data_IF_886967724423
#
_entry.id   IF_886967724423
#
_cell.length_a   1.000
_cell.length_b   1.000
_cell.length_c   1.000
_cell.angle_alpha   90.00
_cell.angle_beta   90.00
_cell.angle_gamma   90.00
#
_symmetry.space_group_name_H-M   'P 1'
#
loop_
_entity.id
_entity.type
_entity.pdbx_description
1 polymer ?
#
# COMPACT_ATOMS: atom_id res chain seq x y z
N UNK A 1 -2.89 31.64 39.59
CA UNK A 1 -3.04 30.92 38.42
C UNK A 1 -2.01 30.22 36.93
N UNK A 2 -1.17 30.96 36.86
CA UNK A 2 -0.05 30.77 35.79
C UNK A 2 0.15 29.64 36.38
N UNK A 3 1.03 29.66 37.72
CA UNK A 3 1.92 28.64 38.14
C UNK A 3 1.38 27.48 38.26
N UNK A 4 -0.23 27.29 38.32
CA UNK A 4 -1.31 25.86 38.65
C UNK A 4 -1.00 24.97 37.39
N UNK A 5 -0.91 26.18 36.16
CA UNK A 5 -0.78 25.65 34.46
C UNK A 5 0.13 25.00 34.14
N UNK A 6 1.70 25.25 35.16
CA UNK A 6 2.65 25.21 34.44
C UNK A 6 3.26 23.67 35.48
N UNK A 7 2.54 23.19 36.36
CA UNK A 7 2.77 22.11 37.48
C UNK A 7 1.95 20.81 36.77
N UNK A 8 1.10 21.10 36.07
CA UNK A 8 -0.28 19.97 35.91
C UNK A 8 -0.32 19.93 34.30
N UNK A 9 -0.03 18.91 33.86
CA UNK A 9 -0.02 18.19 32.25
C UNK A 9 -1.73 18.28 31.83
N UNK A 10 -1.66 18.75 30.64
CA UNK A 10 -3.03 19.05 29.63
C UNK A 10 -4.48 18.46 30.48
N UNK A 11 -3.76 17.13 30.54
CA UNK A 11 -5.11 16.02 31.02
C UNK A 11 -5.56 16.38 32.07
N UNK A 12 -4.68 16.63 33.50
CA UNK A 12 -5.16 17.03 34.27
C UNK A 12 -5.99 18.08 35.09
N UNK A 13 -5.97 19.29 34.03
CA UNK A 13 -6.87 20.28 33.76
C UNK A 13 -8.33 19.89 33.17
N UNK A 14 -8.20 19.36 31.86
CA UNK A 14 -9.41 18.58 31.45
C UNK A 14 -10.29 17.78 32.89
N UNK A 15 -9.72 16.90 33.57
CA UNK A 15 -10.21 16.04 34.56
C UNK A 15 -10.63 16.85 35.71
N UNK A 16 -10.54 18.42 35.79
CA UNK A 16 -10.98 19.56 36.64
C UNK A 16 -12.14 19.71 36.24
N UNK A 17 -12.08 20.34 35.00
CA UNK A 17 -13.11 21.56 34.22
C UNK A 17 -14.19 20.29 34.22
N UNK A 18 -13.95 19.09 34.38
CA UNK A 18 -14.90 17.95 33.98
C UNK A 18 -16.04 17.88 35.35
N UNK A 19 -14.95 17.67 36.17
CA UNK A 19 -14.88 17.52 37.41
C UNK A 19 -16.21 18.60 38.03
N UNK A 20 -15.46 19.44 37.96
CA UNK A 20 -16.43 21.31 38.23
C UNK A 20 -17.67 21.12 37.60
N UNK A 21 -17.89 20.85 35.85
CA UNK A 21 -19.17 20.90 35.12
C UNK A 21 -20.12 19.69 36.11
N UNK A 22 -19.56 18.87 36.38
CA UNK A 22 -20.26 17.70 37.04
C UNK A 22 -21.32 17.92 38.52
N UNK A 23 -20.23 18.64 39.00
CA UNK A 23 -20.42 19.35 40.78
C UNK A 23 -22.23 20.72 40.02
N UNK A 24 -21.56 21.15 39.10
CA UNK A 24 -22.64 22.16 39.03
C UNK A 24 -24.20 21.67 39.00
N UNK A 25 -24.14 20.69 37.80
CA UNK A 25 -25.20 19.76 37.54
C UNK A 25 -25.98 18.83 38.96
N UNK A 26 -25.22 19.15 39.96
CA UNK A 26 -26.08 18.78 41.26
C UNK A 26 -26.64 17.20 41.26
N UNK A 27 -26.11 16.17 40.63
CA UNK A 27 -26.46 15.28 40.36
C UNK A 27 -25.39 13.85 40.67
N UNK A 28 -23.88 14.02 41.13
CA UNK A 28 -23.44 13.28 41.65
C UNK A 28 -22.84 12.84 43.26
N UNK A 29 -23.00 12.14 43.44
CA UNK A 29 -22.70 11.73 44.93
C UNK A 29 -21.11 11.59 45.70
N UNK A 30 -20.57 11.55 44.83
CA UNK A 30 -18.60 11.46 44.70
C UNK A 30 -18.09 10.28 43.66
N UNK A 31 -17.00 10.48 43.31
CA UNK A 31 -16.27 10.09 42.30
C UNK A 31 -15.32 9.25 42.75
N UNK A 32 -15.31 8.11 42.27
CA UNK A 32 -14.09 6.72 42.91
C UNK A 32 -13.02 7.54 42.57
N UNK A 33 -11.95 7.75 43.15
CA UNK A 33 -10.52 8.56 43.46
C UNK A 33 -9.65 7.37 42.77
N UNK A 34 -9.84 6.08 42.60
CA UNK A 34 -9.14 5.14 42.00
C UNK A 34 -9.56 4.68 40.79
N UNK A 35 -10.15 4.82 39.83
CA UNK A 35 -11.06 4.44 39.27
C UNK A 35 -11.31 5.46 38.02
N UNK A 36 -11.99 7.24 38.80
CA UNK A 36 -12.18 8.20 38.19
C UNK A 36 -13.84 7.66 37.94
N UNK A 37 -14.29 6.84 38.20
CA UNK A 37 -15.90 6.58 37.92
C UNK A 37 -16.56 7.20 39.15
N UNK A 38 -18.45 7.81 38.23
CA UNK A 38 -19.26 7.97 38.69
C UNK A 38 -19.99 7.20 39.88
N UNK A 39 -19.94 7.60 41.09
CA UNK A 39 -20.69 6.41 42.56
C UNK A 39 -22.22 6.62 42.57
N UNK A 40 -22.99 6.21 42.42
CA UNK A 40 -24.74 6.06 42.00
C UNK A 40 -25.17 5.22 41.32
N UNK A 41 -26.31 5.42 41.48
CA UNK A 41 -27.40 4.94 40.48
C UNK A 41 -28.44 5.78 39.69
N UNK A 42 -28.58 5.40 38.46
CA UNK A 42 -29.66 6.53 37.60
C UNK A 42 -28.35 7.00 36.46
N UNK A 43 -29.46 8.06 35.54
CA UNK A 43 -29.05 8.16 33.80
C UNK A 43 -27.52 9.22 34.36
N UNK A 44 -27.46 9.98 35.45
CA UNK A 44 -26.04 10.12 35.17
C UNK A 44 -24.56 9.85 35.53
N UNK A 45 -24.89 8.25 36.53
CA UNK A 45 -23.91 6.93 36.63
C UNK A 45 -23.57 6.38 35.67
N UNK A 46 -24.60 6.27 34.78
CA UNK A 46 -24.29 5.53 33.42
C UNK A 46 -23.96 6.45 32.14
N UNK A 47 -24.09 7.44 32.03
CA UNK A 47 -23.43 8.91 31.30
C UNK A 47 -22.29 9.00 31.66
N UNK A 48 -21.70 9.26 32.37
CA UNK A 48 -20.46 9.24 33.73
C UNK A 48 -19.99 8.29 33.32
N UNK A 49 -20.00 7.06 33.56
CA UNK A 49 -19.04 5.78 33.52
C UNK A 49 -18.75 5.77 32.21
N UNK A 50 -19.96 6.00 31.12
CA UNK A 50 -19.62 5.85 29.24
C UNK A 50 -18.71 6.63 29.42
N UNK A 51 -18.33 7.70 29.90
CA UNK A 51 -17.91 8.90 29.37
C UNK A 51 -15.91 8.22 30.29
N UNK A 52 -15.77 7.49 31.63
CA UNK A 52 -14.84 7.66 32.03
C UNK A 52 -14.26 6.61 31.17
N UNK A 53 -14.67 5.41 30.63
CA UNK A 53 -14.44 4.31 30.02
C UNK A 53 -14.06 4.72 28.56
N UNK A 54 -14.65 6.00 27.82
CA UNK A 54 -13.74 6.42 26.66
C UNK A 54 -12.73 7.15 26.80
N UNK A 55 -12.44 7.71 28.55
CA UNK A 55 -11.06 8.43 28.23
C UNK A 55 -10.11 7.38 28.56
N UNK A 56 -10.64 6.31 29.44
CA UNK A 56 -9.39 5.06 29.89
C UNK A 56 -9.03 4.58 28.53
N UNK A 57 -10.17 4.19 27.15
CA UNK A 57 -9.70 3.81 26.01
C UNK A 57 -8.72 5.12 24.83
N UNK A 58 -9.09 6.43 25.53
CA UNK A 58 -8.49 7.42 24.70
C UNK A 58 -7.08 7.46 25.31
N UNK A 59 -6.69 7.44 26.54
CA UNK A 59 -5.66 7.63 27.66
C UNK A 59 -4.94 6.18 27.22
N UNK A 60 -5.10 5.01 26.92
CA UNK A 60 -4.50 3.72 26.76
C UNK A 60 -3.89 3.83 25.38
N UNK A 61 -4.68 4.47 24.77
CA UNK A 61 -4.18 4.87 23.36
C UNK A 61 -3.23 6.11 22.98
N UNK A 62 -3.33 6.85 23.88
CA UNK A 62 -2.47 8.18 24.05
C UNK A 62 -1.32 7.26 25.14
N UNK A 63 -1.08 7.14 25.83
CA UNK A 63 -0.16 6.25 26.41
C UNK A 63 0.61 5.71 25.84
N UNK A 64 0.31 4.18 24.39
CA UNK A 64 0.68 4.07 23.51
C UNK A 64 1.31 4.75 22.61
N UNK A 65 1.00 5.81 22.42
CA UNK A 65 1.64 6.91 21.31
C UNK A 65 2.76 7.97 22.21
N UNK A 66 2.48 8.26 23.40
CA UNK A 66 3.33 8.82 24.19
C UNK A 66 4.54 8.27 24.94
N UNK A 67 4.08 6.95 25.26
CA UNK A 67 5.36 6.06 26.29
C UNK A 67 6.51 5.68 25.56
N UNK A 68 6.42 5.94 24.40
CA UNK A 68 7.63 5.83 23.42
C UNK A 68 8.93 4.78 24.00
N UNK A 69 8.14 3.89 24.44
CA UNK A 69 9.39 3.04 25.62
C UNK A 69 9.39 1.96 24.62
N UNK A 70 10.83 1.89 24.05
CA UNK A 70 11.91 0.92 23.83
C UNK A 70 11.46 0.03 24.99
N UNK A 71 11.01 -0.78 25.74
CA UNK A 71 10.47 -2.54 25.96
C UNK A 71 10.90 -3.17 24.88
N UNK A 72 11.79 -3.98 24.72
CA UNK A 72 12.13 -4.84 23.75
C UNK A 72 10.95 -6.10 24.17
N UNK A 73 9.80 -5.56 23.87
CA UNK A 73 8.45 -6.95 23.70
C UNK A 73 8.66 -6.29 22.32
N UNK A 74 8.48 -7.01 21.34
CA UNK A 74 8.24 -7.95 20.39
C UNK A 74 7.05 -8.39 20.33
N UNK A 75 5.68 -7.51 21.05
CA UNK A 75 4.31 -7.65 20.98
C UNK A 75 3.40 -7.76 19.84
N UNK A 76 4.22 -8.46 18.50
CA UNK A 76 3.17 -8.80 17.43
C UNK A 76 1.82 -8.64 17.81
N UNK A 77 1.06 -7.63 17.22
CA UNK A 77 -0.50 -7.71 17.45
C UNK A 77 -1.21 -9.01 17.66
N UNK A 78 -1.66 -9.18 18.22
CA UNK A 78 -2.44 -10.56 18.44
C UNK A 78 -4.06 -10.93 17.72
N UNK A 79 -4.46 -9.68 17.03
CA UNK A 79 -6.29 -9.69 16.48
C UNK A 79 -6.00 -7.87 16.07
N UNK A 80 -6.23 -7.66 15.39
CA UNK A 80 -6.88 -6.16 14.31
C UNK A 80 -7.56 -5.48 15.74
N UNK A 81 -7.66 -4.52 15.48
CA UNK A 81 -7.91 -3.28 16.60
C UNK A 81 -9.34 -3.50 17.04
N UNK A 82 -10.51 -4.03 16.19
CA UNK A 82 -11.60 -4.48 17.10
C UNK A 82 -11.79 -6.25 17.26
N UNK A 83 -10.75 -7.09 17.49
CA UNK A 83 -10.50 -8.56 17.20
C UNK A 83 -10.46 -8.95 16.39
N UNK A 84 -10.21 -8.62 14.92
CA UNK A 84 -9.86 -9.90 14.08
C UNK A 84 -9.09 -10.27 13.95
N UNK A 85 -9.33 -11.57 12.96
CA UNK A 85 -8.45 -12.59 12.84
C UNK A 85 -7.04 -11.84 12.48
N UNK A 86 -5.76 -12.54 12.35
CA UNK A 86 -4.69 -12.03 11.48
C UNK A 86 -4.65 -12.59 10.60
N UNK A 87 -4.14 -12.32 9.53
CA UNK A 87 -3.66 -13.18 8.51
C UNK A 87 -2.65 -14.53 8.39
N UNK A 88 -3.14 -15.60 7.76
CA UNK A 88 -1.72 -16.63 8.21
C UNK A 88 -1.18 -16.44 7.18
N UNK A 89 -0.08 -16.94 7.98
CA UNK A 89 1.72 -16.76 7.52
C UNK A 89 2.04 -17.95 6.42
N UNK A 90 0.86 -18.68 6.42
CA UNK A 90 1.25 -20.45 5.55
C UNK A 90 0.64 -20.82 4.85
N UNK A 91 -0.48 -20.05 4.45
CA UNK A 91 -1.46 -19.88 3.18
C UNK A 91 -1.27 -18.40 2.07
N UNK A 92 -1.20 -18.70 0.90
CA UNK A 92 -1.08 -17.13 0.33
C UNK A 92 -2.46 -16.74 0.07
N UNK A 93 -2.22 -15.30 0.10
CA UNK A 93 -2.92 -14.17 0.05
C UNK A 93 -3.27 -13.65 -1.26
N UNK A 94 -2.41 -14.33 -1.88
CA UNK A 94 -2.86 -13.55 -3.46
C UNK A 94 -4.20 -14.05 -3.97
N UNK A 95 -4.62 -12.65 -4.95
CA UNK A 95 -5.75 -12.23 -5.07
C UNK A 95 -6.93 -11.35 -4.11
N UNK A 96 -6.93 -11.27 -2.75
CA UNK A 96 -6.87 -10.52 -1.78
C UNK A 96 -6.98 -9.06 -2.40
N UNK A 97 -7.56 -8.23 -1.48
CA UNK A 97 -7.66 -6.97 -1.74
C UNK A 97 -6.71 -6.05 -0.35
N UNK A 98 -6.23 -4.88 -0.83
CA UNK A 98 -5.44 -4.10 0.22
C UNK A 98 -5.90 -2.64 0.30
N UNK A 99 -5.95 -2.78 1.77
CA UNK A 99 -6.16 -1.57 2.31
C UNK A 99 -4.97 -1.18 2.85
N UNK A 100 -3.83 0.00 2.15
CA UNK A 100 -2.69 -0.24 2.56
C UNK A 100 -1.92 0.96 3.81
N UNK A 101 -2.86 2.07 4.03
CA UNK A 101 -3.05 3.01 4.66
C UNK A 101 -3.87 2.95 5.77
N UNK A 102 -4.82 2.10 5.90
CA UNK A 102 -6.25 1.54 6.85
C UNK A 102 -7.03 2.99 6.82
N UNK A 103 -7.40 3.82 5.47
CA UNK A 103 -8.09 4.53 5.23
C UNK A 103 -9.73 3.85 5.08
N UNK A 104 -9.50 2.85 4.80
CA UNK A 104 -10.98 2.19 4.31
C UNK A 104 -11.08 2.36 3.21
N UNK A 105 -9.61 2.66 2.31
CA UNK A 105 -10.12 2.68 0.46
C UNK A 105 -9.48 1.39 0.24
N UNK A 106 -10.37 1.23 -0.87
CA UNK A 106 -9.59 -0.23 -1.81
C UNK A 106 -8.22 0.31 -2.67
N UNK A 107 -7.20 0.36 -2.19
CA UNK A 107 -5.62 0.42 -3.40
C UNK A 107 -5.74 -0.52 -4.27
N UNK A 108 -5.41 -1.91 -4.24
CA UNK A 108 -5.00 -2.59 -4.80
C UNK A 108 -5.45 -3.95 -4.55
N UNK A 109 -4.55 -5.35 -5.13
CA UNK A 109 -5.04 -6.42 -5.43
C UNK A 109 -4.01 -6.97 -5.09
N UNK A 110 -3.65 -7.87 -4.12
CA UNK A 110 -2.44 -9.01 -3.71
C UNK A 110 -2.07 -9.65 -5.07
N UNK A 111 -0.67 -9.39 -5.64
CA UNK A 111 -0.12 -10.37 -6.70
C UNK A 111 0.92 -11.10 -6.72
N UNK A 112 1.52 -11.15 -4.93
CA UNK A 112 2.96 -11.66 -4.62
C UNK A 112 2.38 -11.51 -3.41
N UNK A 113 2.99 -12.84 -2.66
CA UNK A 113 3.02 -12.73 -1.25
C UNK A 113 4.47 -13.51 -0.61
N UNK A 114 5.54 -12.64 0.11
CA UNK A 114 6.57 -12.97 -0.09
C UNK A 114 6.72 -13.79 1.14
N UNK A 115 6.08 -13.91 2.15
CA UNK A 115 6.57 -15.09 3.08
C UNK A 115 5.96 -16.57 2.38
N UNK A 116 5.40 -16.71 1.37
CA UNK A 116 5.51 -17.88 0.43
C UNK A 116 6.17 -17.79 -0.48
N UNK A 117 6.65 -17.06 -1.04
CA UNK A 117 7.62 -16.81 -2.41
C UNK A 117 6.78 -17.80 -3.13
N UNK A 118 7.51 -17.71 -4.69
CA UNK A 118 7.04 -18.47 -5.54
C UNK A 118 7.77 -18.60 -6.54
N UNK A 119 8.00 -19.42 -7.57
CA UNK A 119 8.23 -18.71 -9.44
C UNK A 119 7.02 -19.47 -10.74
N UNK A 120 7.25 -18.65 -11.67
CA UNK A 120 6.18 -19.04 -12.62
C UNK A 120 6.52 -18.69 -13.97
N UNK A 121 5.54 -18.89 -14.95
CA UNK A 121 5.82 -18.30 -16.02
C UNK A 121 4.47 -17.72 -17.06
N UNK A 122 4.89 -16.44 -17.37
CA UNK A 122 3.75 -15.78 -17.93
C UNK A 122 3.49 -15.61 -19.47
N UNK A 123 2.59 -17.01 -20.77
CA UNK A 123 2.97 -16.87 -22.22
C UNK A 123 4.27 -18.25 -22.11
N UNK A 124 3.96 -18.08 -23.55
CA UNK A 124 5.03 -19.05 -24.05
C UNK A 124 6.82 -18.80 -24.25
N UNK A 125 6.86 -17.63 -24.36
CA UNK A 125 8.43 -17.07 -24.46
C UNK A 125 8.95 -17.45 -22.76
N UNK A 126 10.31 -17.82 -23.00
CA UNK A 126 11.28 -17.46 -21.85
C UNK A 126 11.05 -16.23 -21.07
N UNK A 127 10.60 -14.76 -21.88
CA UNK A 127 10.04 -13.42 -21.46
C UNK A 127 9.87 -13.72 -19.97
N UNK A 128 8.40 -14.38 -20.02
CA UNK A 128 7.55 -14.31 -19.09
C UNK A 128 8.40 -15.22 -17.91
N UNK A 129 9.49 -15.59 -17.58
CA UNK A 129 9.57 -16.34 -16.38
C UNK A 129 9.74 -15.42 -15.11
N UNK A 130 9.41 -15.80 -14.43
CA UNK A 130 9.69 -14.93 -12.96
C UNK A 130 9.70 -15.81 -11.31
N UNK A 131 10.86 -15.36 -10.42
CA UNK A 131 10.61 -15.95 -8.94
C UNK A 131 10.09 -14.81 -8.17
N UNK A 132 9.58 -14.66 -7.26
CA UNK A 132 9.07 -14.23 -5.69
C UNK A 132 9.64 -14.94 -5.14
N UNK A 133 10.63 -14.02 -4.34
CA UNK A 133 11.90 -14.13 -3.44
C UNK A 133 10.48 -14.52 -1.90
N UNK A 134 11.48 -15.45 -1.40
CA UNK A 134 10.99 -15.70 0.12
C UNK A 134 11.44 -14.66 1.00
N UNK A 135 10.69 -13.92 1.65
CA UNK A 135 11.33 -13.57 3.09
C UNK A 135 10.51 -14.41 4.63
N UNK A 136 11.39 -14.44 5.55
CA UNK A 136 11.46 -15.23 6.99
C UNK A 136 10.28 -14.07 8.04
N UNK A 137 10.23 -13.12 8.18
CA UNK A 137 9.45 -12.21 8.49
C UNK A 137 8.94 -11.13 7.81
N UNK A 138 7.81 -10.58 8.66
CA UNK A 138 7.05 -9.48 8.20
C UNK A 138 6.01 -8.99 9.26
N UNK A 139 5.94 -7.71 8.80
CA UNK A 139 4.49 -7.18 10.23
C UNK A 139 3.24 -7.83 9.75
N UNK A 140 2.63 -7.56 10.55
CA UNK A 140 1.44 -8.35 10.76
C UNK A 140 0.41 -7.77 9.78
N UNK A 141 -0.61 -8.52 9.70
CA UNK A 141 -1.91 -8.02 8.42
C UNK A 141 -3.43 -8.73 9.44
N UNK A 142 -4.20 -8.24 8.95
CA UNK A 142 -5.69 -8.27 10.03
C UNK A 142 -6.89 -8.35 8.50
N UNK A 143 -7.80 -9.19 8.79
CA UNK A 143 -9.03 -9.06 7.52
C UNK A 143 -9.88 -7.55 8.22
N UNK A 144 -9.57 -6.41 7.58
CA UNK A 144 -10.32 -5.51 8.01
C UNK A 144 -12.00 -5.29 7.31
N UNK A 145 -12.09 -6.24 6.03
CA UNK A 145 -13.43 -6.45 5.70
C UNK A 145 -13.30 -7.50 4.67
N UNK A 146 -14.67 -8.30 5.17
CA UNK A 146 -14.66 -9.46 5.39
C UNK A 146 -15.12 -9.94 3.33
N UNK A 147 -15.71 -8.86 2.67
CA UNK A 147 -15.53 -8.91 1.30
C UNK A 147 -15.96 -7.46 0.60
N UNK A 148 -15.50 -7.76 -0.37
CA UNK A 148 -14.63 -6.36 -1.66
C UNK A 148 -14.96 -7.15 -3.05
N UNK A 149 -15.64 -6.53 -3.76
CA UNK A 149 -15.87 -6.89 -4.97
C UNK A 149 -15.39 -5.79 -6.04
N UNK A 150 -14.27 -6.27 -6.72
CA UNK A 150 -13.56 -5.82 -7.80
C UNK A 150 -13.89 -6.72 -9.49
N UNK A 151 -13.78 -6.20 -10.32
CA UNK A 151 -13.73 -6.34 -11.63
C UNK A 151 -12.56 -7.52 -11.84
N UNK A 152 -11.78 -7.09 -11.69
CA UNK A 152 -10.14 -7.48 -11.71
C UNK A 152 -9.86 -9.19 -10.64
N UNK A 153 -10.43 -9.25 -9.56
CA UNK A 153 -10.15 -10.16 -8.72
C UNK A 153 -11.37 -10.58 -8.56
N UNK A 154 -12.46 -10.76 -8.55
CA UNK A 154 -13.52 -11.26 -8.35
C UNK A 154 -13.90 -10.83 -6.54
N UNK A 155 -14.59 -11.15 -5.76
CA UNK A 155 -15.18 -11.28 -4.61
C UNK A 155 -13.84 -11.86 -3.83
N UNK A 156 -13.23 -11.02 -2.56
CA UNK A 156 -12.52 -11.12 -1.74
C UNK A 156 -12.02 -10.59 -0.36
N UNK A 157 -11.79 -10.88 0.61
CA UNK A 157 -11.39 -10.06 1.86
C UNK A 157 -10.37 -9.00 1.69
N UNK A 158 -10.28 -7.97 2.50
CA UNK A 158 -9.88 -6.76 2.50
C UNK A 158 -8.43 -6.88 3.46
N UNK A 159 -7.09 -6.95 3.22
CA UNK A 159 -5.81 -6.72 3.92
C UNK A 159 -5.65 -5.54 4.68
N UNK A 160 -5.51 -4.90 5.92
CA UNK A 160 -4.74 -4.14 6.07
C UNK A 160 -3.39 -4.47 7.26
N UNK A 161 -2.49 -3.82 7.19
CA UNK A 161 -1.30 -3.77 7.88
C UNK A 161 -1.39 -3.09 9.19
N UNK A 162 -1.00 -4.15 10.28
CA UNK A 162 -0.95 -3.88 11.71
C UNK A 162 0.74 -4.14 12.10
N UNK A 163 0.82 -3.49 12.67
CA UNK A 163 2.22 -3.32 13.55
C UNK A 163 3.56 -3.04 12.98
N UNK A 164 4.70 -3.60 13.07
CA UNK A 164 6.21 -3.28 12.62
C UNK A 164 6.77 -3.85 11.60
N UNK A 165 7.67 -3.87 10.49
CA UNK A 165 8.43 -4.79 10.10
C UNK A 165 8.36 -4.56 8.43
N UNK A 166 8.87 -5.42 7.48
CA UNK A 166 8.90 -5.31 6.49
C UNK A 166 7.82 -5.41 5.83
N UNK A 167 7.19 -5.32 4.37
CA UNK A 167 6.14 -5.49 3.73
C UNK A 167 6.16 -6.78 3.68
N UNK A 168 4.87 -7.24 3.38
CA UNK A 168 4.60 -8.87 2.79
C UNK A 168 4.32 -8.90 1.20
N UNK A 169 3.80 -7.99 0.97
CA UNK A 169 2.59 -8.58 0.15
C UNK A 169 3.23 -7.05 -1.05
N UNK A 170 3.08 -7.79 -2.67
CA UNK A 170 3.34 -6.51 -3.70
C UNK A 170 1.79 -7.02 -4.54
N UNK A 171 1.46 -5.31 -4.43
CA UNK A 171 0.01 -4.66 -4.53
C UNK A 171 -0.07 -4.24 -6.07
N UNK A 172 -1.08 -4.92 -6.73
CA UNK A 172 -1.22 -4.33 -8.05
C UNK A 172 -2.88 -2.87 -7.72
N UNK A 173 -2.12 -1.74 -8.43
CA UNK A 173 -3.50 -0.43 -8.30
C UNK A 173 -4.52 -1.23 -9.19
N UNK A 174 -6.21 -1.01 -8.74
CA UNK A 174 -7.10 -0.96 -9.02
C UNK A 174 -7.11 -0.92 -10.25
N UNK A 175 -7.22 0.40 -11.22
CA UNK A 175 -6.93 1.57 -12.31
C UNK A 175 -5.24 1.77 -12.94
N UNK A 176 -5.58 1.99 -14.19
CA UNK A 176 -4.61 2.09 -15.09
C UNK A 176 -4.43 3.55 -14.72
N UNK A 177 -3.45 4.39 -15.22
CA UNK A 177 -3.29 5.67 -15.59
C UNK A 177 -4.11 6.36 -16.41
N UNK A 178 -4.65 7.41 -16.51
CA UNK A 178 -5.69 8.03 -17.42
C UNK A 178 -5.01 8.22 -18.55
N UNK A 179 -4.94 7.53 -19.47
CA UNK A 179 -4.20 7.35 -21.35
C UNK A 179 -3.31 6.62 -21.40
N UNK A 180 -2.56 6.88 -22.27
CA UNK A 180 -1.71 6.00 -22.88
C UNK A 180 -0.65 7.02 -23.04
N UNK A 181 0.80 6.52 -22.78
CA UNK A 181 1.87 7.35 -22.79
C UNK A 181 3.16 6.15 -23.53
N UNK A 182 3.83 7.59 -24.02
CA UNK A 182 5.56 6.90 -24.44
C UNK A 182 6.38 6.26 -22.82
N UNK A 183 7.19 5.47 -23.39
CA UNK A 183 8.37 5.16 -22.11
C UNK A 183 8.99 6.48 -21.86
N UNK A 184 9.65 6.86 -23.18
CA UNK A 184 10.23 8.16 -23.07
C UNK A 184 10.74 8.32 -24.34
N UNK A 185 10.39 9.32 -25.25
CA UNK A 185 9.97 9.54 -26.45
C UNK A 185 11.70 9.47 -26.86
N UNK A 186 12.26 10.52 -26.72
CA UNK A 186 13.26 11.02 -26.84
C UNK A 186 14.69 10.13 -26.81
N UNK A 187 14.56 8.36 -25.96
CA UNK A 187 15.05 7.77 -25.29
C UNK A 187 15.17 6.89 -26.50
N UNK A 188 15.24 7.07 -27.19
CA UNK A 188 14.80 6.12 -28.95
C UNK A 188 16.13 5.96 -29.16
N UNK A 189 17.33 5.18 -29.18
CA UNK A 189 18.65 5.45 -29.39
C UNK A 189 19.46 5.87 -28.96
N UNK A 190 18.89 6.69 -27.72
CA UNK A 190 20.19 7.22 -26.96
C UNK A 190 20.58 6.64 -25.75
N UNK A 191 19.45 5.61 -25.14
CA UNK A 191 20.00 4.56 -23.74
C UNK A 191 20.76 3.71 -24.06
N UNK A 192 21.84 4.23 -24.16
CA UNK A 192 23.37 3.65 -24.54
C UNK A 192 23.65 2.89 -23.10
N UNK A 193 23.26 3.09 -22.26
CA UNK A 193 23.37 2.89 -21.05
C UNK A 193 22.30 1.65 -20.57
N UNK A 194 21.57 0.95 -21.48
CA UNK A 194 20.47 -0.24 -20.95
C UNK A 194 20.25 -1.26 -20.06
N UNK A 195 22.08 -1.57 -20.04
CA UNK A 195 22.58 -3.18 -19.53
C UNK A 195 22.42 -3.15 -18.09
N UNK A 196 22.27 -1.44 -17.38
CA UNK A 196 22.32 -1.35 -16.22
C UNK A 196 21.89 -0.31 -15.33
N UNK A 197 21.24 0.51 -16.54
CA UNK A 197 20.07 1.60 -15.97
C UNK A 197 18.66 0.75 -15.35
N UNK A 198 18.51 -0.04 -15.62
CA UNK A 198 17.12 -0.62 -14.95
C UNK A 198 17.31 -1.99 -15.42
N UNK A 199 16.84 -3.06 -14.23
CA UNK A 199 16.94 -4.38 -14.06
C UNK A 199 15.74 -5.12 -14.49
N UNK A 200 15.19 -6.16 -14.83
CA UNK A 200 14.20 -6.57 -15.37
C UNK A 200 13.81 -7.95 -14.09
N UNK A 201 14.39 -8.09 -13.50
CA UNK A 201 14.38 -9.24 -12.04
C UNK A 201 13.09 -8.04 -11.28
N UNK A 202 12.75 -9.25 -10.10
CA UNK A 202 11.21 -8.83 -9.54
C UNK A 202 11.89 -8.16 -8.87
N UNK A 203 10.96 -7.45 -7.65
CA UNK A 203 11.40 -6.23 -6.78
C UNK A 203 12.42 -5.33 -7.17
N UNK A 204 12.39 -5.01 -8.78
CA UNK A 204 13.09 -3.70 -9.17
C UNK A 204 12.66 -2.67 -9.73
N UNK A 205 10.85 -3.05 -9.79
CA UNK A 205 9.89 -1.87 -10.37
C UNK A 205 10.28 -0.28 -9.62
N UNK A 206 10.27 -0.36 -8.32
CA UNK A 206 10.81 0.68 -7.69
C UNK A 206 12.02 1.05 -8.02
N UNK A 207 12.86 0.71 -7.65
CA UNK A 207 14.53 0.90 -8.27
C UNK A 207 14.59 1.80 -9.92
N UNK A 208 14.25 0.81 -10.59
CA UNK A 208 13.88 1.39 -12.05
C UNK A 208 13.16 2.44 -12.12
N UNK A 209 11.90 2.60 -11.37
CA UNK A 209 10.97 3.29 -11.79
C UNK A 209 11.82 5.03 -11.17
N UNK A 210 12.46 4.78 -10.06
CA UNK A 210 13.00 5.99 -9.20
C UNK A 210 14.48 6.52 -9.94
N UNK A 211 14.95 5.93 -10.61
CA UNK A 211 15.90 5.92 -12.01
C UNK A 211 15.82 6.44 -13.20
N UNK A 212 14.69 5.83 -13.78
CA UNK A 212 14.03 6.65 -15.03
C UNK A 212 13.07 8.08 -14.89
N UNK A 213 13.13 8.05 -13.72
CA UNK A 213 12.81 9.41 -12.98
C UNK A 213 13.84 10.69 -13.23
N UNK A 214 15.17 9.98 -12.30
CA UNK A 214 15.95 10.60 -12.43
C UNK A 214 16.63 11.22 -13.80
N UNK A 215 16.48 10.12 -14.85
CA UNK A 215 16.84 10.15 -15.60
C UNK A 215 16.33 10.92 -16.85
N UNK A 216 15.07 10.76 -16.49
CA UNK A 216 13.85 11.95 -17.62
C UNK A 216 14.18 13.39 -16.69
N UNK A 217 14.14 13.75 -15.59
CA UNK A 217 14.48 14.95 -15.20
C UNK A 217 15.45 15.79 -15.29
N UNK A 218 16.75 15.01 -15.97
CA UNK A 218 17.94 15.20 -16.24
C UNK A 218 18.14 15.65 -17.91
N UNK A 219 17.27 15.20 -18.13
CA UNK A 219 17.26 15.17 -20.03
C UNK A 219 18.44 14.33 -20.53
N UNK A 220 18.35 12.89 -19.50
CA UNK A 220 19.77 12.33 -20.23
C UNK A 220 19.57 11.32 -21.49
N UNK A 221 18.56 11.43 -21.50
CA UNK A 221 18.26 10.59 -22.97
C UNK A 221 17.68 11.72 -24.19
N UNK A 222 17.48 12.75 -23.68
CA UNK A 222 17.02 13.68 -24.54
C UNK A 222 15.81 14.75 -24.46
N UNK A 223 15.17 15.77 -25.19
CA UNK A 223 14.18 16.31 -24.35
C UNK A 223 12.88 15.57 -24.27
N UNK A 224 12.37 16.15 -22.87
CA UNK A 224 11.39 15.38 -22.22
C UNK A 224 9.71 15.05 -23.21
N UNK A 225 8.85 14.87 -23.36
CA UNK A 225 7.62 14.74 -24.16
C UNK A 225 7.44 15.39 -25.48
N UNK A 226 8.24 15.10 -26.70
CA UNK A 226 8.66 15.04 -27.74
C UNK A 226 7.54 14.78 -28.72
N UNK A 227 7.08 13.47 -28.16
CA UNK A 227 6.19 13.03 -29.03
C UNK A 227 4.44 14.18 -29.26
N UNK A 228 4.15 14.71 -30.07
CA UNK A 228 2.85 15.08 -29.99
C UNK A 228 1.57 15.25 -29.37
N UNK A 229 1.28 13.87 -29.05
CA UNK A 229 -0.09 13.27 -28.81
C UNK A 229 -0.01 12.73 -27.52
N UNK A 230 1.73 12.23 -26.82
CA UNK A 230 1.65 11.42 -26.01
C UNK A 230 2.71 12.05 -24.88
N UNK A 231 2.67 12.10 -23.51
CA UNK A 231 3.44 12.72 -22.36
C UNK A 231 4.14 11.20 -22.33
N UNK A 232 5.62 11.29 -21.79
CA UNK A 232 6.52 10.40 -21.58
C UNK A 232 5.52 9.93 -19.98
N UNK A 233 5.59 8.40 -19.37
CA UNK A 233 5.49 8.09 -17.80
C UNK A 233 6.12 8.78 -16.87
N UNK A 234 6.85 9.02 -17.08
CA UNK A 234 8.18 9.63 -15.78
C UNK A 234 7.68 10.87 -15.45
N UNK A 235 7.40 11.73 -15.98
CA UNK A 235 6.78 12.68 -15.93
C UNK A 235 5.48 13.05 -15.07
N UNK A 236 4.44 11.64 -15.78
CA UNK A 236 3.39 11.57 -15.33
C UNK A 236 3.03 10.82 -13.54
N UNK A 237 3.90 10.29 -13.12
CA UNK A 237 3.91 9.35 -12.26
C UNK A 237 4.52 9.82 -10.93
N UNK A 238 5.05 11.04 -10.84
CA UNK A 238 6.32 11.52 -9.73
C UNK A 238 5.60 11.73 -8.71
N UNK A 239 4.23 12.14 -8.64
CA UNK A 239 3.29 12.35 -7.39
C UNK A 239 3.00 10.95 -6.51
N UNK A 240 2.71 9.91 -7.48
CA UNK A 240 2.20 8.24 -7.28
C UNK A 240 3.87 8.21 -6.49
N UNK A 241 5.00 8.08 -7.61
CA UNK A 241 6.16 7.67 -7.40
C UNK A 241 7.02 8.17 -5.73
N UNK A 242 6.46 9.35 -5.09
CA UNK A 242 6.93 10.21 -4.14
C UNK A 242 5.63 9.14 -3.16
N UNK A 243 4.41 9.11 -2.97
CA UNK A 243 4.06 8.15 -2.28
C UNK A 243 4.20 6.42 -2.47
N UNK A 244 5.03 5.78 -2.93
CA UNK A 244 5.86 4.66 -2.80
C UNK A 244 5.31 3.93 -4.29
N UNK A 245 4.24 4.69 -5.14
CA UNK A 245 3.64 3.84 -5.89
C UNK A 245 5.24 4.01 -7.06
N UNK A 246 4.99 2.58 -8.17
CA UNK A 246 5.83 2.34 -9.31
C UNK A 246 5.54 1.15 -10.62
N UNK A 247 6.16 1.96 -11.34
CA UNK A 247 6.07 1.02 -12.64
C UNK A 247 6.73 -0.21 -12.68
N UNK A 248 5.90 -1.37 -12.44
CA UNK A 248 6.65 -2.78 -12.24
C UNK A 248 7.69 -3.26 -13.47
N UNK A 249 8.63 -3.57 -12.86
CA UNK A 249 9.40 -4.36 -13.48
C UNK A 249 8.66 -5.48 -14.69
N UNK A 250 9.31 -6.04 -15.47
CA UNK A 250 9.36 -7.08 -16.74
C UNK A 250 8.84 -8.39 -15.45
N UNK A 251 9.48 -8.78 -14.51
CA UNK A 251 8.62 -10.00 -13.98
C UNK A 251 8.06 -9.65 -12.94
N UNK A 252 7.54 -8.57 -12.12
CA UNK A 252 6.32 -8.23 -11.71
C UNK A 252 5.24 -8.22 -12.12
N UNK A 253 5.09 -7.48 -13.44
CA UNK A 253 4.54 -8.16 -14.40
C UNK A 253 3.96 -9.15 -14.90
N UNK A 254 4.59 -10.24 -15.10
CA UNK A 254 4.73 -11.40 -15.24
C UNK A 254 4.14 -12.19 -14.14
N UNK A 255 4.91 -12.20 -12.80
CA UNK A 255 4.14 -12.54 -12.08
C UNK A 255 2.72 -12.17 -11.57
N UNK A 256 2.35 -10.60 -11.72
CA UNK A 256 0.98 -10.44 -11.61
C UNK A 256 -0.10 -10.84 -12.57
N UNK A 257 -0.03 -11.04 -13.93
CA UNK A 257 -0.54 -12.38 -14.84
C UNK A 257 -0.39 -13.18 -14.72
N UNK A 258 0.64 -14.21 -14.26
CA UNK A 258 0.39 -15.75 -13.96
C UNK A 258 -0.16 -16.32 -12.43
N UNK A 259 0.04 -15.42 -11.56
CA UNK A 259 -0.90 -15.15 -10.25
C UNK A 259 -2.28 -15.00 -9.73
N UNK A 260 -2.62 -14.50 -11.04
CA UNK A 260 -3.94 -13.94 -11.28
C UNK A 260 -4.63 -14.61 -12.25
N UNK A 261 -3.64 -15.64 -12.75
CA UNK A 261 -4.49 -16.60 -13.68
C UNK A 261 -5.35 -15.62 -14.92
N UNK A 262 -4.65 -14.37 -15.53
CA UNK A 262 -5.02 -13.44 -16.30
C UNK A 262 -4.39 -14.19 -17.80
N UNK A 263 -5.28 -14.40 -18.59
CA UNK A 263 -5.05 -14.78 -19.73
C UNK A 263 -5.62 -13.80 -21.10
N UNK A 264 -5.02 -14.32 -22.31
CA UNK A 264 -5.74 -13.62 -23.58
C UNK A 264 -7.43 -13.52 -23.53
N UNK A 265 -7.79 -15.14 -23.09
CA UNK A 265 -9.28 -14.74 -22.97
C UNK A 265 -9.76 -14.04 -21.76
N UNK A 266 -9.47 -13.61 -20.99
CA UNK A 266 -9.77 -13.08 -19.98
C UNK A 266 -9.71 -11.62 -19.72
N UNK A 267 -8.84 -11.21 -19.92
CA UNK A 267 -7.72 -9.94 -19.47
C UNK A 267 -8.86 -8.82 -20.14
N UNK A 268 -9.54 -8.61 -20.42
CA UNK A 268 -10.96 -7.25 -20.82
C UNK A 268 -12.06 -7.69 -19.82
N UNK A 269 -12.45 -9.10 -19.37
CA UNK A 269 -13.45 -9.09 -18.81
C UNK A 269 -12.76 -8.87 -17.26
N UNK A 270 -11.66 -8.91 -16.67
CA UNK A 270 -11.02 -7.94 -15.47
C UNK A 270 -10.98 -7.47 -15.48
N UNK A 271 -11.15 -5.99 -16.60
CA UNK A 271 -10.94 -4.41 -16.79
C UNK A 271 -9.47 -4.10 -17.27
N UNK A 272 -8.76 -5.01 -17.87
CA UNK A 272 -7.33 -4.63 -18.05
C UNK A 272 -7.51 -4.34 -19.60
N UNK A 273 -6.33 -2.93 -20.01
CA UNK A 273 -6.03 -3.16 -20.87
C UNK A 273 -5.02 -4.13 -21.98
N UNK A 274 -5.23 -4.11 -22.72
CA UNK A 274 -4.66 -5.29 -24.13
C UNK A 274 -3.23 -5.20 -23.64
N UNK A 275 -2.16 -4.07 -23.41
CA UNK A 275 -0.89 -3.76 -23.29
C UNK A 275 -0.15 -2.86 -22.23
N UNK A 276 0.72 -3.10 -21.36
CA UNK A 276 0.82 -2.04 -20.06
C UNK A 276 2.57 -2.10 -20.13
N UNK A 277 3.33 -0.98 -20.03
CA UNK A 277 4.83 -0.56 -20.05
C UNK A 277 5.40 -1.10 -18.58
N UNK A 278 6.25 -1.94 -18.97
CA UNK A 278 7.48 -2.07 -17.56
C UNK A 278 8.21 -1.39 -17.35
N UNK A 279 8.62 -0.97 -16.14
CA UNK A 279 9.91 -0.06 -16.13
C UNK A 279 11.37 -0.62 -16.79
N UNK A 280 11.45 -2.13 -17.37
CA UNK A 280 12.31 -2.59 -17.90
C UNK A 280 12.89 -2.35 -18.97
N UNK A 281 14.16 -2.07 -19.24
CA UNK A 281 14.27 -1.51 -20.82
C UNK A 281 15.27 -3.25 -21.35
N UNK A 282 15.11 -3.00 -22.40
CA UNK A 282 14.78 -4.44 -23.20
C UNK A 282 16.53 -4.25 -24.26
N UNK A 283 16.60 -3.11 -24.94
CA UNK A 283 17.86 -2.34 -25.68
C UNK A 283 17.51 -1.16 -25.80
N UNK A 284 18.58 0.05 -26.81
CA UNK A 284 18.64 1.03 -26.75
C UNK A 284 17.17 1.60 -27.51
N UNK A 285 16.79 1.62 -28.10
CA UNK A 285 15.23 1.42 -28.59
C UNK A 285 13.92 1.06 -27.84
N UNK A 286 14.09 -0.18 -27.10
CA UNK A 286 12.60 -0.52 -26.73
C UNK A 286 12.92 -1.28 -25.18
N UNK A 287 11.45 -0.87 -24.61
CA UNK A 287 11.46 -1.16 -23.33
C UNK A 287 10.56 -2.68 -23.27
N UNK A 288 10.57 -3.84 -21.94
CA UNK A 288 9.81 -4.33 -22.19
C UNK A 288 8.35 -4.12 -21.83
N UNK A 289 7.32 -4.25 -22.36
CA UNK A 289 5.59 -4.35 -22.04
C UNK A 289 5.30 -5.77 -21.84
N UNK A 290 3.82 -5.96 -20.68
CA UNK A 290 2.99 -7.17 -20.86
C UNK A 290 1.98 -7.01 -21.91
N UNK A 291 1.79 -8.33 -22.94
CA UNK A 291 0.72 -7.63 -23.82
C UNK A 291 0.03 -8.76 -23.66
N UNK A 292 -1.33 -8.20 -23.14
CA UNK A 292 -2.55 -9.16 -22.53
C UNK A 292 -2.90 -9.65 -23.68
N UNK A 293 -3.43 -8.76 -24.27
CA UNK A 293 -4.13 -8.66 -25.56
C UNK A 293 -3.33 -9.99 -26.42
N UNK A 294 -2.11 -10.37 -26.85
CA UNK A 294 -1.55 -11.57 -27.04
C UNK A 294 -1.06 -12.61 -26.05
N UNK A 295 -1.02 -12.64 -25.05
CA UNK A 295 -0.93 -13.17 -23.72
C UNK A 295 0.80 -13.41 -23.39
N UNK A 296 1.67 -12.71 -23.32
CA UNK A 296 3.22 -12.78 -23.07
C UNK A 296 3.83 -11.57 -22.99
N UNK A 297 4.85 -11.95 -22.25
CA UNK A 297 5.54 -10.66 -22.42
C UNK A 297 6.35 -9.99 -23.30
N UNK A 298 6.58 -9.35 -23.87
CA UNK A 298 7.00 -8.73 -25.62
C UNK A 298 7.90 -7.19 -24.86
N UNK A 299 8.19 -6.72 -25.90
CA UNK A 299 8.83 -5.84 -26.04
C UNK A 299 8.15 -4.19 -26.56
N UNK A 300 8.33 -3.05 -26.65
CA UNK A 300 7.59 -2.21 -27.88
C UNK A 300 8.58 -0.90 -27.60
N UNK A 301 8.71 -0.06 -28.98
CA UNK A 301 9.55 0.94 -28.93
C UNK A 301 9.50 2.16 -27.80
N UNK A 302 10.31 2.75 -26.86
CA UNK A 302 10.33 3.69 -26.65
C UNK A 302 9.39 4.40 -26.67
N UNK A 303 9.53 5.35 -27.73
CA UNK A 303 8.13 6.15 -28.41
C UNK A 303 7.06 5.42 -28.75
N UNK A 304 6.87 4.08 -28.19
CA UNK A 304 5.44 4.12 -28.94
C UNK A 304 4.32 4.22 -27.25
N UNK A 305 3.25 3.75 -28.03
CA UNK A 305 2.17 4.03 -26.68
C UNK A 305 1.46 2.84 -25.96
N UNK A 306 1.70 2.62 -24.68
CA UNK A 306 1.62 1.43 -23.76
C UNK A 306 0.24 2.51 -22.49
N UNK A 307 -0.26 1.64 -22.07
CA UNK A 307 -1.22 2.29 -20.47
C UNK A 307 -0.12 1.65 -19.55
N UNK A 308 -0.52 2.62 -18.26
CA UNK A 308 0.55 2.00 -17.27
C UNK A 308 -0.38 1.68 -16.29
N UNK A 309 0.34 0.63 -15.25
CA UNK A 309 -0.85 0.26 -14.16
C UNK A 309 0.52 0.46 -13.26
N UNK A 310 0.56 0.85 -11.92
CA UNK A 310 1.05 1.07 -10.86
C UNK A 310 1.42 -0.34 -9.87
N UNK A 311 2.36 -0.38 -9.08
CA UNK A 311 2.45 -1.15 -7.86
C UNK A 311 2.88 -0.92 -6.90
N UNK A 312 2.48 -1.06 -5.65
CA UNK A 312 3.38 -0.67 -4.90
C UNK A 312 3.95 -1.91 -3.78
N UNK A 313 4.40 -2.00 -2.40
CA UNK A 313 4.66 -2.89 -1.58
C UNK A 313 4.03 -2.50 -0.13
N UNK A 314 3.33 -3.52 0.44
CA UNK A 314 2.82 -2.91 2.09
C UNK A 314 3.03 -4.11 2.84
#
# INVERSE_FOLDING_TARGET
>A
MKKFFEEHSGVAIILIVIAILLLIVGSVKGLDEGTGKVNGSGVASIVGNAYSSAIDKFKDSFDNVLSGTSDGDNSNPTSGPNGEPLVSKTESQIGKYADIDGDGTIDGIIFADLIIGGSGKYGPSGMGTYTIPTISSSKSYYISQESYTNKLGGTAEVLTPIGTGEDRFYIMSLNNLSGTYDWYNAAKGNMNDYTTTTSQEFGKGKDNTTTMISKWDSKAYGEQNTCADHKDIWGQIKTQANNGWFVPSRQEWAAFAGQLGIAKSNYSSKGLSGWYWSSSQYNPNVAYNIDLYNGYVSNDHVNGINYVRLATTF
#
